data_IF_691509837128
#
_entry.id   IF_691509837128
#
_cell.length_a   1.000
_cell.length_b   1.000
_cell.length_c   1.000
_cell.angle_alpha   90.00
_cell.angle_beta   90.00
_cell.angle_gamma   90.00
#
_symmetry.space_group_name_H-M   'P 1'
#
loop_
_entity.id
_entity.type
_entity.pdbx_description
1 polymer ?
#
# COMPACT_ATOMS: atom_id res chain seq x y z
N UNK A 1 -44.66 -38.30 -12.93
CA UNK A 1 -44.15 -36.74 -12.54
C UNK A 1 -42.97 -36.69 -11.88
N UNK A 2 -41.78 -36.99 -12.31
CA UNK A 2 -40.77 -36.59 -12.05
C UNK A 2 -39.86 -35.73 -12.69
N UNK A 3 -38.78 -35.10 -11.86
CA UNK A 3 -37.74 -34.00 -12.14
C UNK A 3 -36.97 -34.26 -13.12
N UNK A 4 -36.68 -33.65 -13.92
CA UNK A 4 -35.51 -34.03 -15.24
C UNK A 4 -34.74 -32.53 -14.74
N UNK A 5 -33.50 -32.51 -14.29
CA UNK A 5 -32.32 -31.43 -13.60
C UNK A 5 -31.50 -30.94 -15.31
N UNK A 6 -31.76 -29.69 -15.30
CA UNK A 6 -30.91 -29.33 -16.46
C UNK A 6 -29.68 -29.04 -15.91
N UNK A 7 -28.77 -29.81 -16.81
CA UNK A 7 -27.28 -29.49 -16.21
C UNK A 7 -26.73 -28.31 -16.95
N UNK A 8 -26.73 -27.43 -16.74
CA UNK A 8 -25.91 -26.53 -17.09
C UNK A 8 -23.96 -27.12 -17.08
N UNK A 9 -23.52 -27.11 -18.44
CA UNK A 9 -22.55 -27.16 -19.03
C UNK A 9 -21.93 -25.85 -18.91
N UNK A 10 -20.76 -25.79 -17.99
CA UNK A 10 -19.91 -24.81 -17.77
C UNK A 10 -18.98 -25.05 -18.64
N UNK A 11 -18.97 -24.36 -19.64
CA UNK A 11 -17.69 -24.57 -20.77
C UNK A 11 -16.70 -24.20 -19.85
N UNK A 12 -15.44 -24.45 -19.51
CA UNK A 12 -14.36 -23.99 -19.42
C UNK A 12 -13.43 -23.76 -20.16
N UNK A 13 -13.28 -22.62 -20.50
CA UNK A 13 -12.65 -22.12 -21.85
C UNK A 13 -11.17 -22.59 -21.15
N UNK A 14 -10.09 -23.61 -21.17
CA UNK A 14 -8.85 -23.37 -21.06
C UNK A 14 -8.55 -22.58 -22.20
N UNK A 15 -8.06 -21.41 -22.09
CA UNK A 15 -7.13 -20.34 -23.39
C UNK A 15 -5.68 -21.72 -23.75
N UNK A 16 -5.17 -22.26 -24.57
CA UNK A 16 -4.01 -22.68 -24.73
C UNK A 16 -2.80 -21.78 -24.15
N UNK A 17 -2.29 -22.24 -23.61
CA UNK A 17 -0.69 -21.65 -23.67
C UNK A 17 0.13 -20.33 -24.84
N UNK A 18 -0.35 -19.21 -24.09
CA UNK A 18 0.94 -18.66 -24.44
C UNK A 18 1.99 -18.55 -23.79
N UNK A 19 3.12 -19.37 -24.59
CA UNK A 19 4.50 -18.93 -23.38
C UNK A 19 4.85 -17.78 -23.67
N UNK A 20 4.28 -16.99 -22.22
CA UNK A 20 4.60 -15.96 -21.75
C UNK A 20 6.27 -15.94 -22.17
N UNK A 21 6.84 -15.03 -22.76
CA UNK A 21 7.89 -14.82 -22.91
C UNK A 21 8.20 -13.75 -21.42
N UNK A 22 8.99 -15.12 -20.68
CA UNK A 22 9.51 -15.11 -19.62
C UNK A 22 10.08 -13.61 -18.96
N UNK A 23 8.97 -12.53 -18.51
CA UNK A 23 9.18 -11.49 -17.97
C UNK A 23 9.95 -11.83 -16.54
N UNK A 24 11.03 -10.99 -15.96
CA UNK A 24 10.73 -11.02 -14.24
C UNK A 24 10.04 -11.54 -13.65
N UNK A 25 10.35 -12.08 -12.59
CA UNK A 25 8.90 -12.61 -11.39
C UNK A 25 8.26 -11.47 -11.05
N UNK A 26 7.00 -11.49 -10.69
CA UNK A 26 6.35 -10.21 -10.24
C UNK A 26 7.01 -10.27 -9.00
N UNK A 27 6.94 -9.00 -8.52
CA UNK A 27 7.63 -8.64 -7.01
C UNK A 27 6.30 -8.90 -5.84
N UNK A 28 6.18 -9.41 -5.32
CA UNK A 28 5.11 -9.78 -4.10
C UNK A 28 5.33 -8.93 -2.53
N UNK A 29 4.19 -8.48 -2.71
CA UNK A 29 3.79 -7.05 -1.53
C UNK A 29 3.66 -8.24 -0.31
N UNK A 30 4.81 -7.67 0.80
CA UNK A 30 4.53 -8.20 2.43
C UNK A 30 4.31 -7.06 3.19
N UNK A 31 2.75 -6.62 3.64
CA UNK A 31 2.60 -5.84 4.42
C UNK A 31 2.84 -6.25 6.36
N UNK A 32 3.51 -5.57 7.02
CA UNK A 32 3.37 -6.11 7.91
C UNK A 32 2.27 -4.97 9.15
N UNK A 33 1.55 -5.61 9.82
CA UNK A 33 0.65 -4.91 10.78
C UNK A 33 -0.78 -5.41 9.62
N UNK A 34 -1.63 -5.03 11.14
CA UNK A 34 -3.32 -5.13 10.81
C UNK A 34 -4.10 -3.46 10.82
N UNK A 35 -3.39 -2.23 11.04
CA UNK A 35 -3.76 -1.36 11.22
C UNK A 35 -4.66 -0.79 10.35
N UNK A 36 -5.77 0.14 9.92
CA UNK A 36 -6.41 0.48 8.79
C UNK A 36 -5.49 0.70 7.94
N UNK A 37 -4.99 1.48 8.00
CA UNK A 37 -3.89 1.42 6.91
C UNK A 37 -3.13 0.08 6.34
N UNK A 38 -2.70 -0.69 7.06
CA UNK A 38 -2.22 -2.02 6.62
C UNK A 38 -3.50 -2.80 5.86
N UNK A 39 -5.04 -2.48 6.54
CA UNK A 39 -5.89 -2.83 5.80
C UNK A 39 -6.05 -2.48 4.60
N UNK A 40 -6.58 -1.53 4.23
CA UNK A 40 -6.83 -0.35 3.30
C UNK A 40 -5.68 -1.09 1.82
N UNK A 41 -4.12 -0.47 2.32
CA UNK A 41 -3.14 -0.89 1.75
C UNK A 41 -3.32 -2.37 0.59
N UNK A 42 -3.36 -3.35 1.75
CA UNK A 42 -3.62 -4.64 0.94
C UNK A 42 -4.95 -4.85 0.59
N UNK A 43 -6.07 -4.28 0.58
CA UNK A 43 -6.85 -4.12 -0.45
C UNK A 43 -6.44 -3.52 -1.42
N UNK A 44 -5.83 -2.20 -1.79
CA UNK A 44 -5.70 -1.78 -3.22
C UNK A 44 -4.26 -2.25 -3.45
N UNK A 45 -3.70 -2.99 -3.12
CA UNK A 45 -2.24 -4.28 -3.54
C UNK A 45 -2.85 -5.46 -3.93
N UNK A 46 -4.58 -5.74 -3.85
CA UNK A 46 -4.58 -6.93 -4.13
C UNK A 46 -5.50 -6.78 -5.31
N UNK A 47 -5.94 -5.34 -5.58
CA UNK A 47 -6.75 -5.37 -6.79
C UNK A 47 -5.40 -5.16 -7.68
N UNK A 48 -4.48 -4.47 -7.66
CA UNK A 48 -3.75 -4.12 -8.44
C UNK A 48 -2.47 -5.10 -8.82
N UNK A 49 -2.36 -6.40 -7.87
CA UNK A 49 -1.83 -7.22 -8.74
C UNK A 49 -2.95 -7.96 -9.52
N UNK A 50 -4.53 -7.62 -9.53
CA UNK A 50 -4.96 -8.24 -10.81
C UNK A 50 -4.90 -7.45 -11.87
N UNK A 51 -4.20 -6.38 -12.06
CA UNK A 51 -4.03 -5.55 -13.30
C UNK A 51 -3.11 -5.77 -13.81
N UNK A 52 -3.52 -6.04 -15.47
CA UNK A 52 -2.25 -6.21 -16.18
C UNK A 52 -0.89 -5.10 -16.10
N UNK A 53 0.38 -5.29 -16.00
CA UNK A 53 1.27 -4.52 -16.10
C UNK A 53 2.03 -3.80 -14.58
N UNK A 54 1.33 -3.96 -13.40
CA UNK A 54 1.59 -3.66 -12.39
C UNK A 54 2.70 -4.42 -11.58
N UNK A 55 3.12 -5.65 -12.45
CA UNK A 55 3.97 -6.57 -12.16
C UNK A 55 4.19 -6.92 -10.70
N UNK A 56 2.95 -7.16 -10.48
CA UNK A 56 3.12 -7.42 -8.63
C UNK A 56 1.96 -8.52 -8.54
N UNK A 57 2.68 -9.72 -7.82
CA UNK A 57 1.89 -10.37 -7.39
C UNK A 57 0.74 -10.72 -5.93
N UNK A 58 -0.13 -11.72 -5.63
CA UNK A 58 -0.76 -11.36 -4.62
C UNK A 58 -0.25 -10.81 -3.30
N UNK A 59 -0.66 -10.04 -2.75
CA UNK A 59 -0.29 -9.12 -1.15
C UNK A 59 -0.58 -10.83 -0.26
N UNK A 60 0.71 -10.50 0.80
CA UNK A 60 0.39 -11.56 1.98
C UNK A 60 0.49 -10.22 3.00
N UNK A 61 -0.24 -10.46 4.39
CA UNK A 61 0.11 -9.81 5.78
C UNK A 61 0.85 -10.70 6.29
N UNK A 62 1.33 -9.96 7.24
CA UNK A 62 2.23 -10.69 8.47
C UNK A 62 1.20 -9.45 9.86
N UNK A 63 0.85 -11.05 10.55
CA UNK A 63 -0.02 -10.54 11.60
C UNK A 63 0.45 -10.68 12.64
N UNK A 64 1.01 -9.34 12.96
CA UNK A 64 1.69 -9.45 14.83
C UNK A 64 0.86 -10.27 16.12
N UNK A 65 1.53 -10.38 17.34
CA UNK A 65 1.03 -11.10 18.09
C UNK A 65 -0.28 -10.42 18.52
N UNK A 66 -1.23 -10.71 18.90
CA UNK A 66 -2.69 -9.91 19.55
C UNK A 66 -3.34 -9.62 18.59
N UNK A 67 -3.15 -9.69 17.15
CA UNK A 67 -4.07 -9.48 15.75
C UNK A 67 -4.39 -10.62 15.79
N UNK A 68 -5.91 -10.55 15.34
CA UNK A 68 -6.74 -11.78 14.56
C UNK A 68 -7.11 -11.20 13.59
N UNK A 69 -6.80 -11.84 12.42
CA UNK A 69 -6.92 -11.73 11.09
C UNK A 69 -8.29 -11.54 10.77
N UNK A 70 -9.42 -11.46 11.32
CA UNK A 70 -10.80 -11.29 11.68
C UNK A 70 -10.89 -9.78 10.88
N UNK A 71 -10.08 -8.78 11.73
CA UNK A 71 -10.07 -7.76 11.32
C UNK A 71 -10.09 -7.23 10.08
N UNK A 72 -8.96 -7.98 8.84
CA UNK A 72 -8.80 -7.18 7.88
C UNK A 72 -9.89 -8.15 6.89
N UNK A 73 -9.99 -9.33 7.37
CA UNK A 73 -11.55 -9.65 6.62
C UNK A 73 -12.31 -8.60 6.40
N UNK A 74 -12.81 -8.35 7.82
CA UNK A 74 -13.91 -7.50 8.00
C UNK A 74 -14.04 -5.90 6.72
N UNK A 75 -12.20 -5.71 6.88
CA UNK A 75 -12.30 -4.36 6.70
C UNK A 75 -12.06 -4.68 4.83
N UNK A 76 -11.62 -5.85 4.26
CA UNK A 76 -11.48 -6.10 2.84
C UNK A 76 -13.05 -6.63 2.44
N UNK A 77 -13.90 -7.15 3.06
CA UNK A 77 -14.98 -7.27 2.82
C UNK A 77 -16.05 -6.04 2.80
N UNK A 78 -15.84 -4.72 3.57
CA UNK A 78 -16.56 -3.88 3.53
C UNK A 78 -16.30 -2.85 3.23
N UNK A 79 -15.10 -1.99 2.26
CA UNK A 79 -14.44 -1.10 1.58
C UNK A 79 -14.44 -1.88 0.40
N UNK A 80 -14.04 -2.93 -0.03
CA UNK A 80 -13.51 -3.68 -1.11
C UNK A 80 -14.42 -4.60 -1.78
N UNK A 81 -15.34 -5.17 -1.09
CA UNK A 81 -16.38 -6.12 -1.39
C UNK A 81 -15.86 -7.26 -1.71
N UNK A 82 -14.12 -8.25 -1.52
CA UNK A 82 -13.89 -8.93 -2.01
C UNK A 82 -13.74 -10.12 -1.28
N UNK A 83 -14.00 -11.80 -2.26
CA UNK A 83 -13.75 -13.01 -1.63
C UNK A 83 -12.31 -13.17 -0.73
N UNK A 84 -12.67 -13.64 0.74
CA UNK A 84 -12.08 -13.99 1.45
C UNK A 84 -10.49 -13.94 0.88
N UNK A 85 -9.63 -13.48 2.10
CA UNK A 85 -8.11 -13.08 1.88
C UNK A 85 -7.76 -14.89 1.79
N UNK A 86 -7.19 -15.53 0.80
CA UNK A 86 -7.00 -17.29 0.66
C UNK A 86 -6.11 -17.50 1.94
N UNK A 87 -6.02 -18.82 1.48
CA UNK A 87 -5.28 -19.21 3.05
C UNK A 87 -3.97 -19.21 3.27
N UNK A 88 -3.32 -18.08 2.48
CA UNK A 88 -1.71 -18.03 2.64
C UNK A 88 -1.82 -16.30 2.24
N UNK A 89 -3.03 -15.21 2.48
CA UNK A 89 -3.45 -14.08 2.75
C UNK A 89 -2.85 -13.41 4.53
N UNK A 90 -2.78 -14.24 5.06
CA UNK A 90 -2.41 -13.71 6.36
C UNK A 90 -1.17 -15.15 6.99
N UNK A 91 -0.22 -14.29 7.21
CA UNK A 91 1.31 -15.48 7.63
C UNK A 91 1.53 -14.18 9.35
N UNK A 92 1.65 -15.73 10.41
CA UNK A 92 2.40 -15.17 11.71
C UNK A 92 3.95 -14.38 11.73
N UNK A 93 4.37 -13.65 12.06
CA UNK A 93 5.22 -12.52 12.79
C UNK A 93 6.57 -14.16 12.65
N UNK A 94 6.21 -15.23 13.26
CA UNK A 94 7.16 -16.17 13.31
C UNK A 94 7.45 -17.03 11.80
N UNK A 95 6.52 -16.85 11.45
CA UNK A 95 6.70 -17.32 9.20
C UNK A 95 7.81 -16.52 8.91
N UNK A 96 7.66 -15.06 9.05
CA UNK A 96 8.81 -14.29 8.26
C UNK A 96 10.25 -14.42 9.10
N UNK A 97 10.31 -14.97 10.61
CA UNK A 97 11.45 -14.68 11.10
C UNK A 97 12.10 -16.12 10.78
N UNK A 98 11.49 -17.24 11.47
CA UNK A 98 12.22 -18.58 11.42
C UNK A 98 12.52 -18.97 10.10
N UNK A 99 13.95 -19.56 9.92
CA UNK A 99 14.85 -20.04 8.48
C UNK A 99 13.93 -20.87 8.05
N UNK A 100 12.82 -21.51 8.67
CA UNK A 100 11.91 -22.89 7.77
C UNK A 100 10.75 -22.32 6.96
N UNK A 101 10.95 -21.01 7.00
CA UNK A 101 9.79 -20.78 6.01
C UNK A 101 9.59 -20.22 4.45
N UNK A 102 8.52 -20.68 3.63
CA UNK A 102 8.56 -20.62 2.15
C UNK A 102 9.03 -19.24 1.70
N UNK A 103 9.75 -18.44 2.74
CA UNK A 103 10.50 -16.87 2.09
C UNK A 103 11.59 -17.10 2.63
N UNK A 104 12.38 -17.79 1.99
CA UNK A 104 13.75 -18.01 2.52
C UNK A 104 14.87 -17.28 1.05
N UNK A 105 13.71 -17.15 0.14
CA UNK A 105 14.62 -15.43 -0.60
C UNK A 105 13.27 -14.84 -0.96
N UNK A 106 13.78 -13.48 -0.35
CA UNK A 106 12.86 -11.97 -0.45
C UNK A 106 13.39 -11.03 -1.40
N UNK A 107 14.56 -11.57 -2.39
CA UNK A 107 15.10 -10.64 -3.60
C UNK A 107 13.74 -10.09 -4.46
N UNK A 108 12.24 -10.81 -4.68
CA UNK A 108 11.39 -9.99 -5.73
C UNK A 108 10.33 -9.27 -4.40
N UNK A 109 10.49 -9.35 -2.97
CA UNK A 109 9.80 -9.06 -2.29
C UNK A 109 9.29 -7.68 -2.24
N UNK A 110 8.09 -6.86 -1.75
CA UNK A 110 8.13 -5.44 -1.50
C UNK A 110 8.00 -5.60 -0.32
N UNK A 111 8.58 -4.94 1.07
CA UNK A 111 8.14 -5.12 2.08
C UNK A 111 7.41 -3.98 2.49
N UNK A 112 6.23 -3.57 3.33
CA UNK A 112 5.47 -2.94 3.74
C UNK A 112 5.41 -2.72 5.32
N UNK A 113 5.75 -1.56 5.71
CA UNK A 113 6.25 -1.26 7.54
C UNK A 113 5.05 -0.08 7.89
N UNK A 114 4.38 -0.44 8.89
CA UNK A 114 3.36 0.75 9.30
C UNK A 114 3.84 0.98 10.73
N UNK A 115 4.37 2.00 10.90
CA UNK A 115 4.74 2.76 12.07
C UNK A 115 3.95 4.64 11.93
N UNK A 116 2.65 4.27 11.86
CA UNK A 116 2.57 5.62 11.98
C UNK A 116 1.77 5.24 13.63
N UNK A 117 1.41 5.99 14.43
CA UNK A 117 0.64 5.62 15.88
C UNK A 117 -0.57 5.50 15.42
N UNK A 118 -1.12 4.54 16.05
CA UNK A 118 -2.89 5.04 16.46
C UNK A 118 -3.12 6.05 17.46
N UNK A 119 -3.61 7.06 16.90
CA UNK A 119 -4.10 8.28 17.75
C UNK A 119 -5.33 7.31 18.92
N UNK A 120 -4.56 6.90 20.09
CA UNK A 120 -5.84 6.74 20.96
C UNK A 120 -6.82 7.92 20.96
N UNK A 121 -8.01 7.53 20.46
CA UNK A 121 -9.15 8.85 20.27
C UNK A 121 -9.09 8.75 22.04
N UNK A 122 -8.75 9.77 22.79
CA UNK A 122 -8.66 10.09 24.44
C UNK A 122 -10.20 10.19 24.74
N UNK A 123 -11.07 9.00 24.30
CA UNK A 123 -12.38 8.96 25.15
C UNK A 123 -12.28 9.44 26.53
N UNK A 124 -11.16 8.81 27.10
CA UNK A 124 -10.63 8.43 28.47
C UNK A 124 -10.75 10.01 29.03
N UNK A 125 -10.29 10.75 27.79
CA UNK A 125 -9.59 12.27 28.90
C UNK A 125 -10.76 13.37 29.23
N UNK A 126 -11.95 12.78 28.84
CA UNK A 126 -13.46 13.71 29.88
C UNK A 126 -13.71 12.90 30.68
N UNK A 127 -13.42 12.14 31.69
CA UNK A 127 -13.26 10.90 33.06
C UNK A 127 -12.45 11.79 33.89
N UNK A 128 -13.27 12.27 34.75
CA UNK A 128 -12.66 13.36 36.01
C UNK A 128 -11.32 12.46 36.74
N UNK A 129 -11.11 10.94 37.01
CA UNK A 129 -10.87 9.93 37.90
C UNK A 129 -10.12 8.75 37.35
N UNK A 130 -9.37 8.48 35.98
CA UNK A 130 -8.22 7.76 35.51
C UNK A 130 -7.13 8.20 35.60
N UNK A 131 -5.96 6.79 36.09
CA UNK A 131 -4.61 6.57 36.34
C UNK A 131 -3.80 7.77 35.31
N UNK A 132 -2.58 7.80 35.37
CA UNK A 132 -1.55 8.42 35.43
C UNK A 132 -1.50 7.54 33.84
N UNK A 133 -1.38 8.69 32.70
CA UNK A 133 -1.25 7.92 31.27
C UNK A 133 0.10 7.52 30.96
N UNK A 134 0.85 6.12 31.02
CA UNK A 134 1.75 5.85 29.89
C UNK A 134 2.14 6.87 29.47
N UNK A 135 3.68 6.99 29.42
CA UNK A 135 3.67 8.18 28.23
C UNK A 135 3.75 7.13 26.97
N UNK A 136 3.32 8.01 25.77
CA UNK A 136 3.16 7.52 24.42
C UNK A 136 3.90 7.31 24.03
N UNK A 137 4.00 5.82 23.84
CA UNK A 137 5.21 4.51 23.38
C UNK A 137 5.24 5.17 21.64
N UNK A 138 6.50 5.92 21.66
CA UNK A 138 6.66 6.25 19.97
C UNK A 138 6.72 5.02 19.53
N UNK A 139 5.76 4.71 18.16
CA UNK A 139 5.44 3.88 17.06
C UNK A 139 6.86 3.69 16.81
N UNK A 140 7.27 2.12 16.66
CA UNK A 140 8.62 1.56 16.12
C UNK A 140 8.51 0.53 15.74
N UNK A 141 9.22 0.65 14.68
CA UNK A 141 9.30 -0.66 13.42
C UNK A 141 10.20 -1.39 14.02
N UNK A 142 9.31 -2.88 14.37
CA UNK A 142 10.11 -4.51 14.44
C UNK A 142 11.54 -4.32 14.10
N UNK A 143 12.53 -4.04 14.73
CA UNK A 143 14.29 -4.20 13.81
C UNK A 143 14.60 -5.49 13.50
N UNK A 144 13.75 -6.55 13.92
CA UNK A 144 14.43 -7.51 13.64
C UNK A 144 13.62 -8.37 11.76
N UNK A 145 12.72 -7.58 12.37
CA UNK A 145 11.68 -7.62 10.63
C UNK A 145 12.55 -6.82 9.34
N UNK A 146 13.12 -6.24 10.04
CA UNK A 146 14.19 -5.29 8.85
C UNK A 146 14.94 -5.94 8.49
N UNK A 147 15.79 -6.37 9.59
CA UNK A 147 17.20 -7.07 9.38
C UNK A 147 16.42 -8.35 8.59
N UNK A 148 15.45 -8.96 9.31
CA UNK A 148 15.13 -10.20 8.31
C UNK A 148 15.12 -10.05 6.43
N UNK A 149 14.42 -8.84 6.30
CA UNK A 149 13.88 -8.36 5.18
C UNK A 149 15.52 -8.22 4.42
N UNK A 150 16.43 -7.35 5.12
CA UNK A 150 17.62 -7.26 4.39
C UNK A 150 18.55 -8.24 4.49
N UNK A 151 18.80 -9.04 4.95
CA UNK A 151 19.78 -10.61 5.25
C UNK A 151 19.06 -11.25 4.19
N UNK A 152 17.92 -11.91 3.86
CA UNK A 152 17.51 -12.26 3.17
C UNK A 152 16.96 -11.91 1.08
N UNK A 153 17.48 -10.51 1.06
CA UNK A 153 18.05 -9.86 -0.13
C UNK A 153 16.83 -8.93 -0.46
N UNK A 154 16.02 -8.60 0.49
CA UNK A 154 14.31 -7.76 -0.22
C UNK A 154 14.56 -6.83 -1.50
N UNK A 155 13.80 -6.50 -2.31
CA UNK A 155 13.73 -5.77 -3.17
C UNK A 155 13.73 -4.24 -2.85
N UNK A 156 12.64 -4.36 -2.03
CA UNK A 156 12.61 -3.13 -1.42
C UNK A 156 11.76 -3.05 0.19
N UNK A 157 12.42 -1.95 0.82
CA UNK A 157 11.61 -1.65 2.01
C UNK A 157 11.09 0.02 1.94
N UNK A 158 9.19 -0.31 2.08
CA UNK A 158 8.84 0.87 2.34
C UNK A 158 7.93 1.26 3.75
N UNK A 159 8.08 2.40 4.26
CA UNK A 159 7.44 2.54 5.85
C UNK A 159 6.51 3.41 5.61
N UNK A 160 5.40 3.85 5.78
CA UNK A 160 4.65 4.93 6.91
C UNK A 160 4.85 5.03 8.23
N UNK A 161 5.32 6.36 8.38
CA UNK A 161 5.68 6.96 9.28
C UNK A 161 5.04 8.10 9.88
N UNK A 162 5.07 8.35 11.23
CA UNK A 162 4.04 9.64 11.63
C UNK A 162 5.52 10.39 11.53
N UNK A 163 5.25 11.48 12.00
CA UNK A 163 6.36 12.89 12.06
C UNK A 163 7.49 12.98 12.96
N UNK A 164 6.57 12.16 14.36
CA UNK A 164 7.54 11.67 15.60
C UNK A 164 8.36 10.13 15.47
N UNK A 165 7.80 9.38 14.68
CA UNK A 165 8.66 7.78 14.21
C UNK A 165 9.34 8.24 13.18
N UNK A 166 9.76 9.18 12.59
CA UNK A 166 10.71 9.54 11.60
C UNK A 166 11.99 8.94 11.96
N UNK A 167 12.60 9.43 12.66
CA UNK A 167 14.02 9.25 13.62
C UNK A 167 14.21 8.14 13.79
N UNK A 168 13.29 7.24 13.85
CA UNK A 168 13.69 6.32 15.05
C UNK A 168 13.76 4.67 13.57
N UNK A 169 12.46 5.29 12.81
CA UNK A 169 12.69 4.45 11.50
C UNK A 169 13.82 4.62 10.37
N UNK A 170 14.12 5.82 10.53
CA UNK A 170 15.83 6.44 9.80
C UNK A 170 16.93 5.50 10.58
N UNK A 171 17.04 5.49 11.69
CA UNK A 171 18.07 4.35 12.62
C UNK A 171 18.07 2.73 12.72
N UNK A 172 16.70 2.86 12.36
CA UNK A 172 16.45 1.11 12.51
C UNK A 172 16.99 0.79 10.81
N UNK A 173 16.69 1.46 10.04
CA UNK A 173 17.14 1.19 8.44
C UNK A 173 18.60 1.60 8.43
N UNK A 174 19.23 2.34 8.90
CA UNK A 174 20.92 3.01 8.76
C UNK A 174 21.59 2.35 8.54
N UNK A 175 21.54 0.78 9.58
CA UNK A 175 22.71 -0.29 9.36
C UNK A 175 22.20 -1.10 7.79
N UNK A 176 21.38 -1.06 7.44
CA UNK A 176 21.17 -1.41 6.01
C UNK A 176 21.41 -1.05 4.96
N UNK A 177 22.07 0.27 4.72
CA UNK A 177 22.08 1.11 3.81
C UNK A 177 23.45 0.97 2.62
N UNK A 178 23.40 0.49 1.51
CA UNK A 178 23.80 0.27 0.35
C UNK A 178 23.49 -1.41 0.04
N UNK A 179 22.49 -1.91 1.18
CA UNK A 179 22.44 -3.29 1.08
C UNK A 179 20.78 -3.37 0.71
N UNK A 180 19.96 -2.58 1.16
CA UNK A 180 18.56 -2.79 1.03
C UNK A 180 17.87 -1.33 0.25
N UNK A 181 17.44 -1.41 -0.68
CA UNK A 181 16.31 0.14 -1.36
C UNK A 181 15.37 0.20 -0.01
N UNK A 182 15.43 1.57 0.47
CA UNK A 182 14.08 1.72 1.64
C UNK A 182 13.60 2.89 1.22
N UNK A 183 12.44 3.33 1.52
CA UNK A 183 11.79 4.79 1.27
C UNK A 183 10.95 4.92 2.34
N UNK A 184 10.77 6.07 2.75
CA UNK A 184 10.05 6.46 4.38
C UNK A 184 9.11 7.57 3.80
N UNK A 185 8.45 7.24 4.25
CA UNK A 185 7.12 8.43 3.96
C UNK A 185 6.99 8.73 5.16
N UNK A 186 7.12 9.83 5.28
CA UNK A 186 6.49 10.83 6.56
C UNK A 186 5.42 11.36 6.79
N UNK A 187 4.63 11.23 8.31
CA UNK A 187 3.66 12.45 7.85
C UNK A 187 4.13 13.33 8.19
N UNK A 188 3.81 14.87 7.60
CA UNK A 188 4.31 16.04 7.93
C UNK A 188 3.90 16.88 9.65
N UNK A 189 4.43 17.35 9.99
CA UNK A 189 4.06 17.56 12.03
C UNK A 189 2.70 18.27 11.90
N UNK A 190 1.99 17.40 12.77
CA UNK A 190 0.81 17.91 12.89
C UNK A 190 -0.18 17.65 12.10
N UNK A 191 0.18 16.26 11.29
CA UNK A 191 -0.74 16.08 10.23
C UNK A 191 -1.00 14.51 10.82
N UNK A 192 -2.25 13.85 10.91
CA UNK A 192 -2.96 12.45 11.33
C UNK A 192 -3.66 11.88 10.06
N UNK A 193 -3.21 10.59 10.05
CA UNK A 193 -4.24 9.69 9.69
C UNK A 193 -5.88 9.42 9.93
N UNK A 194 -6.67 9.45 8.92
CA UNK A 194 -7.81 9.01 9.69
C UNK A 194 -8.82 8.09 8.59
N UNK A 195 -9.04 7.06 8.90
CA UNK A 195 -10.17 6.48 7.71
C UNK A 195 -11.11 7.10 7.45
N UNK A 196 -11.52 7.47 6.43
CA UNK A 196 -12.32 8.03 5.60
C UNK A 196 -13.91 7.52 5.83
N UNK A 197 -14.92 7.81 6.66
CA UNK A 197 -16.36 7.10 7.57
C UNK A 197 -17.24 6.77 6.20
N UNK A 198 -17.35 5.51 6.29
CA UNK A 198 -18.22 4.82 5.15
C UNK A 198 -17.55 4.52 3.41
N UNK A 199 -16.17 4.93 3.65
CA UNK A 199 -15.77 4.87 2.40
C UNK A 199 -15.60 3.48 2.07
N UNK A 200 -15.85 3.57 0.42
CA UNK A 200 -15.59 2.38 -0.32
C UNK A 200 -15.52 2.13 -1.26
N UNK A 201 -14.71 1.22 -1.86
CA UNK A 201 -14.68 1.59 -3.82
C UNK A 201 -14.82 -0.06 -4.31
N UNK A 202 -16.43 -0.47 -4.79
CA UNK A 202 -16.78 -1.11 -5.59
C UNK A 202 -15.64 -1.51 -6.99
N UNK A 203 -15.17 -0.40 -7.34
CA UNK A 203 -14.43 -0.37 -8.68
C UNK A 203 -13.33 -1.21 -9.13
N UNK A 204 -12.94 -2.10 -9.71
CA UNK A 204 -11.73 -2.28 -10.30
C UNK A 204 -10.59 -1.37 -9.90
N UNK A 205 -9.25 -1.61 -9.65
CA UNK A 205 -8.48 -0.68 -8.70
C UNK A 205 -7.79 0.23 -10.15
N UNK A 206 -7.83 1.74 -9.97
CA UNK A 206 -7.27 2.55 -11.57
C UNK A 206 -5.85 2.35 -11.54
N UNK A 207 -5.62 2.85 -12.77
CA UNK A 207 -3.76 2.56 -13.01
C UNK A 207 -3.29 4.12 -12.86
N UNK A 208 -4.30 4.61 -12.86
CA UNK A 208 -3.47 6.81 -12.57
C UNK A 208 -4.10 6.80 -11.04
N UNK A 209 -4.49 6.21 -9.94
CA UNK A 209 -5.26 6.33 -8.76
C UNK A 209 -6.57 6.66 -8.67
N UNK A 210 -6.56 6.83 -7.08
CA UNK A 210 -8.43 7.34 -7.26
C UNK A 210 -8.09 8.13 -5.41
N UNK A 211 -8.21 9.48 -5.21
CA UNK A 211 -7.86 10.05 -4.23
C UNK A 211 -9.14 10.84 -3.71
N UNK A 212 -9.36 10.33 -2.23
CA UNK A 212 -10.57 11.39 -1.53
C UNK A 212 -10.32 12.78 -1.12
N UNK A 213 -9.26 13.02 -0.67
CA UNK A 213 -8.72 14.36 -0.74
C UNK A 213 -7.29 15.40 -1.31
N UNK A 214 -7.17 16.81 -2.08
CA UNK A 214 -5.82 16.63 -2.01
C UNK A 214 -4.77 16.37 -1.44
N UNK A 215 -3.79 15.90 -1.41
CA UNK A 215 -2.40 15.88 -0.98
C UNK A 215 -1.05 16.37 -1.88
N UNK A 216 0.00 16.87 -1.13
CA UNK A 216 1.43 17.45 -1.59
C UNK A 216 2.11 16.14 -0.68
N UNK A 217 3.36 15.72 -1.80
CA UNK A 217 4.72 15.58 -1.49
C UNK A 217 5.99 16.51 -1.30
N UNK A 218 6.59 16.26 -0.32
CA UNK A 218 7.56 17.02 -0.10
C UNK A 218 8.99 16.18 0.01
N UNK A 219 10.20 16.76 -0.53
CA UNK A 219 11.33 15.93 -0.45
C UNK A 219 11.92 16.39 1.29
N UNK A 220 12.08 15.53 1.96
CA UNK A 220 12.38 15.81 3.04
C UNK A 220 14.38 16.50 3.27
N UNK A 221 14.35 17.83 3.72
CA UNK A 221 15.31 18.58 3.48
C UNK A 221 16.10 19.25 4.57
N UNK A 222 15.79 18.46 5.48
CA UNK A 222 15.99 18.92 6.77
C UNK A 222 15.66 20.65 7.84
N UNK A 223 14.50 21.18 6.51
CA UNK A 223 14.28 22.55 6.40
C UNK A 223 13.12 21.87 7.68
N UNK A 224 12.62 23.07 8.67
CA UNK A 224 11.35 23.14 9.75
C UNK A 224 10.46 22.69 8.91
N UNK A 225 9.98 21.82 9.50
CA UNK A 225 8.81 21.10 9.19
C UNK A 225 7.41 21.65 9.52
N UNK A 226 6.58 21.91 7.97
CA UNK A 226 5.59 22.75 8.64
C UNK A 226 4.62 22.09 9.34
N UNK A 227 4.61 22.99 10.39
CA UNK A 227 2.91 22.55 11.70
C UNK A 227 1.99 23.03 10.54
N UNK A 228 1.17 21.71 10.24
CA UNK A 228 -0.28 21.82 9.84
C UNK A 228 -1.25 22.07 10.74
N UNK A 229 -0.74 22.11 12.27
CA UNK A 229 -2.41 22.80 12.75
C UNK A 229 -3.09 21.37 13.23
N UNK A 230 -2.74 19.78 13.00
CA UNK A 230 -3.66 19.13 13.38
C UNK A 230 -4.32 18.65 11.96
N UNK A 231 -4.22 19.13 11.05
CA UNK A 231 -4.33 18.69 10.12
C UNK A 231 -4.36 16.27 9.87
N UNK A 232 -5.42 16.45 8.71
CA UNK A 232 -5.89 14.63 8.35
C UNK A 232 -5.67 15.09 6.76
N UNK A 233 -5.29 13.49 7.09
CA UNK A 233 -5.29 12.87 5.37
C UNK A 233 -5.78 11.70 5.78
N UNK A 234 -6.32 11.23 4.64
CA UNK A 234 -7.01 10.05 4.98
C UNK A 234 -6.02 8.82 4.82
N UNK A 235 -6.61 7.88 4.98
CA UNK A 235 -5.83 6.05 5.06
C UNK A 235 -5.78 6.34 3.72
N UNK A 236 -6.52 5.77 3.12
CA UNK A 236 -6.91 5.63 1.71
C UNK A 236 -5.82 6.27 0.99
N UNK A 237 -5.58 7.93 0.44
CA UNK A 237 -4.75 8.50 0.27
C UNK A 237 -3.75 8.44 0.49
N UNK A 238 -3.21 8.12 1.71
CA UNK A 238 -1.81 7.51 2.41
C UNK A 238 -1.74 6.14 1.55
N UNK A 239 -2.33 5.09 1.92
CA UNK A 239 -1.77 3.66 0.71
C UNK A 239 -1.96 4.22 -0.60
N UNK A 240 -2.76 5.07 -0.86
CA UNK A 240 -2.71 5.80 -2.60
C UNK A 240 -1.33 6.00 -3.31
N UNK A 241 -0.78 6.84 -2.31
CA UNK A 241 0.31 7.68 -2.52
C UNK A 241 1.54 6.30 -1.91
N UNK A 242 1.57 5.43 -1.54
CA UNK A 242 2.71 4.41 -1.22
C UNK A 242 2.47 3.38 -2.05
N UNK A 243 1.17 3.21 -2.50
CA UNK A 243 1.62 1.98 -3.72
C UNK A 243 1.94 2.61 -5.09
N UNK A 244 1.73 4.02 -5.40
CA UNK A 244 2.35 4.23 -6.19
C UNK A 244 3.47 5.04 -6.45
N UNK A 245 3.72 5.10 -5.42
CA UNK A 245 5.45 5.32 -5.24
C UNK A 245 5.68 3.61 -5.04
N UNK A 246 5.42 2.39 -4.75
CA UNK A 246 6.24 1.30 -4.81
C UNK A 246 6.13 0.84 -6.43
N UNK A 247 4.87 1.30 -7.23
CA UNK A 247 4.86 0.59 -8.84
C UNK A 247 5.61 1.45 -9.93
N UNK A 248 5.60 3.13 -9.57
CA UNK A 248 6.27 4.22 -10.24
C UNK A 248 8.25 4.72 -10.23
N UNK A 249 8.05 4.37 -8.50
CA UNK A 249 9.28 4.74 -8.65
C UNK A 249 10.84 3.87 -8.91
N UNK A 250 11.93 3.92 -8.71
CA UNK A 250 13.12 3.36 -8.90
C UNK A 250 13.26 2.23 -7.71
N UNK A 251 13.90 1.51 -7.82
CA UNK A 251 14.58 0.54 -6.60
C UNK A 251 15.86 0.47 -6.55
N UNK A 252 16.10 1.38 -6.64
CA UNK A 252 17.81 1.48 -6.76
C UNK A 252 18.34 1.64 -5.40
N UNK A 253 19.36 1.02 -4.91
CA UNK A 253 20.29 1.12 -3.97
C UNK A 253 20.82 2.64 -3.44
N UNK A 254 20.08 3.56 -2.80
CA UNK A 254 20.68 4.85 -1.81
C UNK A 254 21.46 4.38 -1.03
N UNK A 255 22.59 5.69 -1.07
CA UNK A 255 23.25 5.78 -0.08
C UNK A 255 22.59 5.81 1.87
N UNK A 256 21.48 6.34 1.54
CA UNK A 256 20.40 6.34 2.89
C UNK A 256 19.12 6.06 2.66
N UNK A 257 18.24 6.17 3.32
CA UNK A 257 16.82 5.58 2.78
C UNK A 257 16.03 6.95 2.30
N UNK A 258 15.08 6.68 1.56
CA UNK A 258 14.62 8.27 0.61
C UNK A 258 13.92 8.71 1.80
N UNK A 259 13.85 9.85 1.88
CA UNK A 259 12.52 10.18 2.86
C UNK A 259 11.65 11.07 2.34
N UNK A 260 10.23 11.39 2.13
CA UNK A 260 9.37 11.87 1.53
C UNK A 260 8.41 12.19 2.55
N UNK A 261 8.02 13.59 2.81
CA UNK A 261 6.62 13.71 3.51
C UNK A 261 5.36 13.94 3.05
N UNK A 262 4.49 13.86 3.49
CA UNK A 262 3.29 13.67 2.87
C UNK A 262 1.90 14.18 3.68
N UNK A 263 1.36 15.49 3.16
CA UNK A 263 0.45 16.46 3.62
C UNK A 263 -0.64 16.78 3.09
N UNK A 264 -1.32 17.36 3.38
CA UNK A 264 -2.61 17.91 3.12
C UNK A 264 -2.80 18.87 1.87
N UNK A 265 -3.27 19.28 0.53
CA UNK A 265 -2.89 19.70 -0.47
C UNK A 265 -4.02 21.04 -0.45
N UNK A 266 -3.95 21.96 -0.98
CA UNK A 266 -4.80 23.17 -1.60
C UNK A 266 -4.89 22.42 -3.08
N UNK A 267 -4.15 21.97 -3.50
CA UNK A 267 -4.35 22.24 -4.68
C UNK A 267 -5.15 21.04 -5.25
N UNK A 268 -6.07 21.73 -6.40
CA UNK A 268 -7.02 20.97 -6.74
C UNK A 268 -6.87 19.42 -7.56
N UNK A 269 -7.54 18.46 -7.15
CA UNK A 269 -7.61 17.15 -8.18
C UNK A 269 -8.06 17.46 -9.16
N UNK A 270 -7.87 16.43 -10.29
CA UNK A 270 -8.77 16.51 -11.60
C UNK A 270 -9.37 14.92 -11.82
N UNK A 271 -10.79 15.45 -12.32
CA UNK A 271 -11.47 14.37 -12.63
C UNK A 271 -11.31 14.06 -14.03
N UNK A 272 -10.92 12.29 -13.85
CA UNK A 272 -10.89 11.52 -15.07
C UNK A 272 -11.27 10.38 -14.84
N UNK A 273 -11.27 9.77 -16.23
CA UNK A 273 -11.76 8.68 -16.69
C UNK A 273 -11.09 7.38 -15.99
N UNK A 274 -12.30 6.22 -15.33
CA UNK A 274 -11.39 5.09 -14.40
C UNK A 274 -10.72 4.98 -15.46
N UNK A 275 -8.85 4.74 -15.20
CA UNK A 275 -8.28 3.52 -16.38
C UNK A 275 -7.93 2.26 -15.58
N UNK A 276 -8.83 1.80 -15.56
CA UNK A 276 -8.53 0.40 -15.02
C UNK A 276 -8.40 -0.48 -16.23
N UNK A 277 -8.13 -1.57 -16.13
CA UNK A 277 -7.67 -2.66 -16.81
C UNK A 277 -8.92 -3.14 -18.46
N UNK A 278 -10.08 -2.83 -17.41
CA UNK A 278 -11.37 -3.23 -18.77
C UNK A 278 -11.35 -2.04 -19.32
N UNK A 279 -11.30 -0.66 -18.81
CA UNK A 279 -11.48 0.18 -19.23
C UNK A 279 -10.58 0.69 -20.42
N UNK A 280 -9.34 0.44 -20.52
CA UNK A 280 -7.78 0.30 -21.41
C UNK A 280 -8.76 -0.09 -22.09
N UNK A 281 -8.83 -1.88 -22.22
CA UNK A 281 -8.80 -2.42 -23.13
C UNK A 281 -9.98 -2.82 -23.96
N UNK A 282 -11.18 -2.23 -23.25
CA UNK A 282 -12.62 -1.87 -23.24
C UNK A 282 -12.77 -1.04 -24.39
N UNK A 283 -14.07 -1.25 -25.23
CA UNK A 283 -14.32 0.07 -25.90
C UNK A 283 -14.92 0.96 -25.79
N UNK A 284 -15.61 1.99 -26.04
CA UNK A 284 -16.30 3.28 -25.68
C UNK A 284 -17.03 2.93 -24.63
N UNK A 285 -18.11 1.99 -24.74
CA UNK A 285 -19.07 1.02 -24.04
C UNK A 285 -18.43 1.21 -22.38
N UNK A 286 -17.55 0.55 -22.14
CA UNK A 286 -16.80 0.15 -21.05
C UNK A 286 -16.20 1.09 -20.39
N UNK A 287 -15.65 1.98 -21.03
CA UNK A 287 -15.09 3.32 -20.59
C UNK A 287 -16.20 4.08 -19.97
N UNK A 288 -17.18 4.27 -20.79
CA UNK A 288 -18.97 4.97 -19.80
C UNK A 288 -19.37 4.21 -18.92
N UNK A 289 -18.62 3.46 -18.65
CA UNK A 289 -19.64 2.31 -17.69
C UNK A 289 -18.90 2.42 -16.35
N UNK A 290 -17.78 2.96 -16.72
CA UNK A 290 -16.53 2.37 -15.08
C UNK A 290 -16.33 4.10 -14.75
N UNK A 291 -17.00 5.00 -15.27
CA UNK A 291 -17.18 6.66 -14.26
C UNK A 291 -15.66 7.27 -14.39
N UNK A 292 -16.22 8.38 -13.49
CA UNK A 292 -14.87 9.41 -13.23
C UNK A 292 -14.54 9.10 -12.08
N UNK A 293 -13.33 9.58 -11.65
CA UNK A 293 -12.38 9.51 -10.25
C UNK A 293 -11.38 10.57 -10.23
N UNK A 294 -11.09 11.05 -8.59
CA UNK A 294 -10.54 12.22 -8.93
C UNK A 294 -9.14 11.55 -8.56
N UNK A 295 -7.98 12.21 -9.39
CA UNK A 295 -6.23 11.90 -9.15
C UNK A 295 -5.74 13.16 -9.47
N UNK A 296 -4.67 12.96 -9.47
CA UNK A 296 -3.40 13.62 -9.53
C UNK A 296 -3.32 14.18 -11.20
N UNK A 297 -3.10 15.33 -11.52
CA UNK A 297 -2.93 15.71 -12.64
C UNK A 297 -1.77 15.22 -13.59
N UNK A 298 -0.69 15.19 -13.08
CA UNK A 298 0.95 14.52 -13.24
C UNK A 298 1.23 13.17 -12.44
N UNK A 299 1.33 12.53 -12.59
CA UNK A 299 1.98 11.46 -11.44
C UNK A 299 3.67 11.91 -11.30
N UNK A 300 4.17 12.42 -12.13
CA UNK A 300 5.74 12.54 -12.86
C UNK A 300 5.83 13.85 -11.83
N UNK A 301 5.18 14.64 -11.73
CA UNK A 301 5.25 16.28 -11.48
C UNK A 301 4.56 15.50 -9.63
N UNK A 302 3.75 14.57 -9.42
CA UNK A 302 3.45 14.45 -7.72
C UNK A 302 4.36 14.05 -7.04
N UNK A 303 5.17 12.73 -7.93
CA UNK A 303 5.69 11.81 -7.41
C UNK A 303 7.53 12.64 -8.00
N UNK A 304 7.96 14.14 -8.33
CA UNK A 304 8.98 14.40 -8.74
C UNK A 304 9.98 14.44 -7.24
N UNK A 305 9.47 14.48 -5.84
CA UNK A 305 10.18 14.27 -5.00
C UNK A 305 11.02 12.75 -4.82
N UNK A 306 10.79 11.65 -5.38
CA UNK A 306 11.15 10.76 -5.48
C UNK A 306 12.62 10.31 -6.21
N UNK A 307 12.10 11.67 -7.53
CA UNK A 307 13.79 11.52 -8.85
C UNK A 307 12.47 10.93 -9.60
N UNK A 308 13.47 9.55 -10.01
CA UNK A 308 13.36 9.40 -11.39
C UNK A 308 11.59 8.26 -11.28
N UNK A 309 10.80 8.69 -11.98
CA UNK A 309 9.67 8.47 -12.01
C UNK A 309 9.02 7.55 -13.44
N UNK A 310 8.31 6.01 -13.01
CA UNK A 310 8.06 5.69 -14.29
C UNK A 310 6.74 5.81 -14.79
N UNK A 311 6.31 6.70 -15.40
CA UNK A 311 4.92 7.41 -15.58
C UNK A 311 4.09 5.93 -16.29
N UNK A 312 4.49 5.30 -17.05
CA UNK A 312 3.92 4.12 -18.29
C UNK A 312 3.65 2.69 -17.40
N UNK A 313 2.59 2.95 -16.92
CA UNK A 313 2.26 1.45 -15.85
C UNK A 313 0.91 1.21 -16.64
N UNK A 314 0.86 -0.22 -16.89
CA UNK A 314 -0.40 -0.37 -18.04
C UNK A 314 0.33 -0.42 -19.61
N UNK A 315 1.37 -0.34 -20.45
CA UNK A 315 1.99 -0.80 -21.79
C UNK A 315 2.15 -1.70 -22.18
N UNK A 316 1.50 -2.74 -22.88
CA UNK A 316 1.66 -3.87 -23.54
C UNK A 316 3.04 -3.73 -24.33
N UNK A 317 4.11 -4.55 -24.20
CA UNK A 317 5.60 -4.98 -24.95
C UNK A 317 5.49 -4.41 -26.10
N UNK A 318 4.41 -4.57 -26.47
CA UNK A 318 4.75 -5.11 -27.81
C UNK A 318 3.30 -3.39 -28.90
N UNK A 319 3.06 -2.72 -28.41
CA UNK A 319 2.30 -1.47 -28.87
C UNK A 319 3.56 -0.03 -29.29
N UNK A 320 3.64 0.39 -30.25
CA UNK A 320 4.43 1.61 -30.36
C UNK A 320 3.59 2.58 -30.36
#
# INVERSE_FOLDING_TARGET
>A
MAISKLHILLATFMVPGVHALAGPPPAKPVIVGTSDYSNVLFGKLQRAAALWGTNLGEPTTIVCPGDNGQKLNKCLWNQFYMASPGSDGTLSQRDLLEPLSYYNDLKDTLVFLDAVSPKEESFFSKLPFMKKVEEPQIPTVNPDIIRCAAERGCAHIYVLSSSEALESCWYALEPYNGYVASTIIALDKGVTLQPTPGWTTSRPQNMEGEFVGAVALRSYNNEDPTDFGGATISVEDAAEVIMHVALRTDRTFNEYPRIVQIAPSDEALVERLNADYFTMTGGRIAQQQAGMVQSVESWGNFLAPFGEVFTELGKRPDQP
#
